data_IF_815732190158
#
_entry.id   IF_815732190158
#
_cell.length_a   1.000
_cell.length_b   1.000
_cell.length_c   1.000
_cell.angle_alpha   90.00
_cell.angle_beta   90.00
_cell.angle_gamma   90.00
#
_symmetry.space_group_name_H-M   'P 1'
#
loop_
_entity.id
_entity.type
_entity.pdbx_description
1 polymer ?
#
# COMPACT_ATOMS: atom_id res chain seq x y z
N UNK A 1 15.91 -63.94 -9.04
CA UNK A 1 16.16 -62.95 -9.54
C UNK A 1 15.40 -62.50 -11.06
N UNK A 2 14.89 -61.58 -11.06
CA UNK A 2 14.43 -60.74 -12.36
C UNK A 2 14.05 -58.71 -12.03
N UNK A 3 15.31 -58.44 -12.52
CA UNK A 3 15.34 -57.03 -11.94
C UNK A 3 14.11 -56.04 -13.03
N UNK A 4 13.46 -55.39 -12.58
CA UNK A 4 12.76 -54.15 -13.20
C UNK A 4 13.75 -53.04 -13.52
N UNK A 5 13.51 -52.80 -14.43
CA UNK A 5 14.57 -51.97 -15.47
C UNK A 5 13.55 -50.69 -15.62
N UNK A 6 13.65 -49.29 -15.22
CA UNK A 6 13.33 -48.19 -14.93
C UNK A 6 12.33 -47.22 -16.41
N UNK A 7 11.34 -46.52 -15.52
CA UNK A 7 10.80 -46.01 -17.06
C UNK A 7 11.97 -45.07 -18.03
N UNK A 8 12.98 -44.88 -17.91
CA UNK A 8 13.62 -43.69 -18.41
C UNK A 8 14.22 -44.26 -19.83
N UNK A 9 13.71 -45.38 -20.37
CA UNK A 9 14.49 -45.66 -21.93
C UNK A 9 13.31 -45.73 -23.28
N UNK A 10 12.28 -45.18 -22.81
CA UNK A 10 11.05 -45.58 -23.90
C UNK A 10 10.72 -43.60 -23.99
N UNK A 11 10.93 -42.96 -23.79
CA UNK A 11 11.06 -41.37 -23.91
C UNK A 11 11.74 -41.02 -24.63
N UNK A 12 13.15 -41.42 -25.77
CA UNK A 12 13.96 -40.94 -27.17
C UNK A 12 13.66 -40.80 -28.52
N UNK A 13 12.12 -41.09 -28.82
CA UNK A 13 11.99 -41.09 -30.35
C UNK A 13 10.80 -40.46 -31.25
N UNK A 14 10.70 -39.40 -30.23
CA UNK A 14 9.73 -38.05 -30.53
C UNK A 14 10.32 -36.75 -30.58
N UNK A 15 10.91 -36.33 -30.77
CA UNK A 15 11.42 -34.65 -30.73
C UNK A 15 11.06 -34.44 -32.12
N UNK A 16 10.22 -33.61 -32.60
CA UNK A 16 10.32 -33.23 -34.18
C UNK A 16 11.67 -31.76 -34.29
N UNK A 17 12.08 -32.35 -35.45
CA UNK A 17 13.26 -31.21 -35.75
C UNK A 17 13.02 -29.70 -35.68
N UNK A 18 13.43 -28.67 -34.62
CA UNK A 18 13.60 -27.30 -34.96
C UNK A 18 14.30 -26.69 -35.61
N UNK A 19 13.95 -25.81 -36.25
CA UNK A 19 14.90 -25.58 -37.69
C UNK A 19 16.14 -24.23 -36.34
N UNK A 20 16.95 -24.12 -37.17
CA UNK A 20 18.38 -23.46 -36.66
C UNK A 20 18.01 -21.90 -36.14
N UNK A 21 18.40 -21.30 -34.91
CA UNK A 21 18.75 -20.53 -34.95
C UNK A 21 19.31 -18.94 -35.92
N UNK A 22 19.84 -19.58 -36.75
CA UNK A 22 19.95 -18.81 -38.26
C UNK A 22 19.09 -18.32 -39.11
N UNK A 23 18.60 -19.29 -39.17
CA UNK A 23 16.91 -19.42 -40.13
C UNK A 23 15.83 -18.34 -40.13
N UNK A 24 16.26 -18.37 -38.47
CA UNK A 24 14.86 -17.31 -37.81
C UNK A 24 15.43 -15.73 -38.00
N UNK A 25 16.75 -15.37 -38.57
CA UNK A 25 17.09 -13.86 -38.75
C UNK A 25 17.07 -13.65 -39.72
N UNK A 26 16.05 -14.35 -41.03
CA UNK A 26 15.96 -13.34 -42.40
C UNK A 26 14.42 -13.22 -42.51
N UNK A 27 13.68 -13.33 -41.74
CA UNK A 27 12.42 -13.45 -41.83
C UNK A 27 11.87 -11.88 -40.98
N UNK A 28 13.20 -10.77 -40.43
CA UNK A 28 12.38 -10.08 -39.77
C UNK A 28 12.98 -8.69 -40.90
N UNK A 29 12.45 -8.19 -41.90
CA UNK A 29 12.31 -7.58 -42.82
C UNK A 29 12.66 -6.15 -41.93
N UNK A 30 13.95 -5.43 -42.15
CA UNK A 30 14.33 -3.97 -41.60
C UNK A 30 12.84 -3.03 -41.62
N UNK A 31 12.80 -2.74 -40.61
CA UNK A 31 11.82 -1.38 -40.24
C UNK A 31 12.37 -0.42 -40.33
N UNK A 32 12.42 0.56 -41.40
CA UNK A 32 12.86 1.69 -41.67
C UNK A 32 12.91 2.80 -40.41
N UNK A 33 13.42 2.56 -39.02
CA UNK A 33 13.37 3.41 -38.45
C UNK A 33 12.75 5.13 -38.66
N UNK A 34 13.46 6.00 -39.76
CA UNK A 34 13.48 7.19 -40.64
C UNK A 34 11.91 7.57 -40.81
N UNK A 35 10.38 6.80 -40.99
CA UNK A 35 9.55 6.92 -41.58
C UNK A 35 8.22 6.93 -40.87
N UNK A 36 8.71 7.23 -39.36
CA UNK A 36 7.71 7.62 -38.14
C UNK A 36 7.34 8.88 -38.98
N UNK A 37 6.32 9.06 -39.67
CA UNK A 37 5.78 10.35 -39.75
C UNK A 37 5.02 10.18 -38.44
N UNK A 38 5.31 11.47 -37.66
CA UNK A 38 4.41 12.02 -36.52
C UNK A 38 2.86 12.28 -37.10
N UNK A 39 1.95 11.05 -36.49
CA UNK A 39 0.94 11.15 -36.50
C UNK A 39 0.67 12.46 -35.61
N UNK A 40 -0.42 13.33 -35.42
CA UNK A 40 -1.00 14.20 -34.40
C UNK A 40 -2.01 13.29 -33.13
N UNK A 41 -0.86 13.49 -32.19
CA UNK A 41 -1.08 13.69 -30.93
C UNK A 41 -2.60 13.88 -30.24
N UNK A 42 -3.69 13.24 -30.76
CA UNK A 42 -5.08 13.73 -29.50
C UNK A 42 -4.65 13.44 -28.13
N UNK A 43 -5.23 14.46 -27.49
CA UNK A 43 -4.76 14.75 -25.97
C UNK A 43 -4.01 13.19 -25.43
N UNK A 44 -3.02 12.81 -24.74
CA UNK A 44 -2.71 12.20 -24.03
C UNK A 44 -3.23 12.80 -22.79
N UNK A 45 -4.10 12.21 -21.98
CA UNK A 45 -5.27 12.44 -21.11
C UNK A 45 -3.58 12.57 -19.90
N UNK A 46 -3.23 13.59 -19.20
CA UNK A 46 -2.25 13.83 -17.99
C UNK A 46 -2.17 12.62 -17.68
N UNK A 47 -1.55 11.80 -17.05
CA UNK A 47 -1.26 10.91 -15.68
C UNK A 47 -2.30 11.00 -14.63
N UNK A 48 -2.24 12.38 -14.36
CA UNK A 48 -2.87 12.68 -13.01
C UNK A 48 -3.99 12.83 -13.63
N UNK A 49 -4.92 12.88 -14.35
CA UNK A 49 -5.86 13.17 -14.63
C UNK A 49 -6.78 11.85 -14.90
N UNK A 50 -6.00 10.65 -15.20
CA UNK A 50 -6.68 9.54 -15.10
C UNK A 50 -6.18 8.52 -13.81
N UNK A 51 -5.47 9.29 -12.92
CA UNK A 51 -4.91 9.00 -11.44
C UNK A 51 -6.20 9.02 -10.92
N UNK A 52 -6.55 10.56 -10.71
CA UNK A 52 -8.01 10.70 -10.18
C UNK A 52 -9.11 10.64 -10.73
N UNK A 53 -9.47 9.92 -12.05
CA UNK A 53 -10.71 9.69 -12.42
C UNK A 53 -10.49 8.04 -11.43
N UNK A 54 -9.49 7.28 -11.63
CA UNK A 54 -9.03 5.94 -10.80
C UNK A 54 -9.72 5.92 -9.45
N UNK A 55 -9.39 7.34 -8.96
CA UNK A 55 -9.31 7.51 -7.33
C UNK A 55 -11.29 8.04 -7.13
N UNK A 56 -11.51 8.47 -8.20
CA UNK A 56 -12.97 9.05 -7.65
C UNK A 56 -13.86 7.43 -8.09
N UNK A 57 -13.16 6.42 -9.61
CA UNK A 57 -14.15 5.76 -9.75
C UNK A 57 -13.95 4.21 -8.00
N UNK A 58 -12.75 4.36 -7.78
CA UNK A 58 -12.67 3.94 -6.36
C UNK A 58 -13.38 3.97 -5.34
N UNK A 59 -13.86 5.14 -5.45
CA UNK A 59 -14.84 5.83 -4.00
C UNK A 59 -16.21 5.66 -4.35
N UNK A 60 -16.73 5.59 -5.63
CA UNK A 60 -17.70 5.43 -6.11
C UNK A 60 -18.20 3.59 -5.79
N UNK A 61 -17.15 3.12 -6.34
CA UNK A 61 -17.29 1.69 -6.14
C UNK A 61 -17.51 0.96 -4.71
N UNK A 62 -16.74 1.76 -3.67
CA UNK A 62 -16.84 1.76 -1.97
C UNK A 62 -18.05 1.74 -1.57
N UNK A 63 -18.40 3.29 -2.06
CA UNK A 63 -19.94 3.55 -1.49
C UNK A 63 -20.97 2.36 -2.03
N UNK A 64 -20.92 1.83 -3.61
CA UNK A 64 -21.43 0.80 -4.18
C UNK A 64 -21.94 -0.34 -3.16
N UNK A 65 -20.19 -1.23 -3.13
CA UNK A 65 -20.61 -1.96 -2.28
C UNK A 65 -20.70 -2.09 -0.79
N UNK A 66 -20.83 -1.06 -0.48
CA UNK A 66 -21.40 -0.75 1.33
C UNK A 66 -23.11 -0.82 1.04
N UNK A 67 -22.99 0.10 0.02
CA UNK A 67 -24.73 -0.09 -0.22
C UNK A 67 -25.06 -1.46 -0.42
N UNK A 68 -24.30 -1.96 -1.28
CA UNK A 68 -25.11 -3.43 -1.78
C UNK A 68 -25.02 -4.45 -0.33
N UNK A 69 -23.73 -4.25 0.50
CA UNK A 69 -23.73 -4.86 1.80
C UNK A 69 -24.83 -4.99 2.38
N UNK A 70 -25.04 -4.18 2.67
CA UNK A 70 -26.38 -2.81 3.38
C UNK A 70 -27.36 -3.16 3.01
N UNK A 71 -27.63 -3.68 1.87
CA UNK A 71 -29.24 -3.86 1.14
C UNK A 71 -29.06 -5.61 1.17
N UNK A 72 -28.08 -6.44 1.03
CA UNK A 72 -28.43 -8.03 1.07
C UNK A 72 -28.70 -8.19 2.86
N UNK A 73 -28.11 -7.69 3.78
CA UNK A 73 -27.82 -7.72 5.23
C UNK A 73 -29.09 -7.53 5.66
N UNK A 74 -30.03 -6.42 4.97
CA UNK A 74 -31.50 -5.84 5.08
C UNK A 74 -32.17 -7.21 4.30
N UNK A 75 -31.96 -7.16 3.23
CA UNK A 75 -32.42 -8.44 2.22
C UNK A 75 -32.94 -10.07 3.61
N UNK A 76 -31.62 -10.18 3.92
CA UNK A 76 -31.25 -11.68 5.06
C UNK A 76 -32.62 -11.35 6.07
N UNK A 77 -32.13 -10.52 6.40
CA UNK A 77 -32.83 -10.23 7.95
C UNK A 77 -34.20 -9.94 7.07
N UNK A 78 -35.02 -9.28 6.40
CA UNK A 78 -35.61 -9.39 5.98
C UNK A 78 -36.82 -11.02 5.58
N UNK A 79 -36.11 -11.30 4.72
CA UNK A 79 -36.45 -12.82 4.52
C UNK A 79 -36.52 -14.00 5.84
N UNK A 80 -35.30 -13.59 6.66
CA UNK A 80 -35.44 -14.46 8.30
C UNK A 80 -36.87 -14.29 8.73
N UNK A 81 -37.05 -12.78 8.86
CA UNK A 81 -38.17 -12.69 9.60
C UNK A 81 -39.40 -12.58 9.01
N UNK A 82 -39.52 -12.52 7.26
CA UNK A 82 -40.85 -13.55 7.09
C UNK A 82 -40.73 -14.58 6.76
N UNK A 83 -40.05 -15.42 7.23
CA UNK A 83 -40.36 -16.66 6.80
C UNK A 83 -41.29 -17.21 8.21
N UNK A 84 -41.63 -18.36 7.82
CA UNK A 84 -42.67 -19.11 8.93
C UNK A 84 -41.81 -19.65 10.30
N UNK A 85 -40.58 -19.44 10.29
CA UNK A 85 -39.63 -19.69 11.59
C UNK A 85 -39.66 -18.13 12.32
N UNK A 86 -39.65 -17.20 12.04
CA UNK A 86 -40.13 -15.96 12.77
C UNK A 86 -41.10 -15.97 13.34
N UNK A 87 -42.16 -16.62 13.12
CA UNK A 87 -43.35 -16.56 14.21
C UNK A 87 -42.97 -16.99 15.28
N UNK A 88 -41.78 -18.22 15.36
CA UNK A 88 -41.11 -17.96 17.03
C UNK A 88 -40.51 -16.91 17.28
N UNK A 89 -40.95 -15.74 17.43
CA UNK A 89 -40.04 -14.24 17.74
C UNK A 89 -39.33 -15.02 18.88
N UNK A 90 -37.87 -14.68 18.44
CA UNK A 90 -36.82 -14.43 19.23
C UNK A 90 -37.52 -13.53 20.17
N UNK A 91 -37.85 -13.23 21.31
CA UNK A 91 -39.08 -12.01 22.39
C UNK A 91 -38.10 -10.86 21.77
N UNK A 92 -39.21 -9.93 22.55
CA UNK A 92 -39.14 -8.46 22.48
C UNK A 92 -37.55 -8.35 23.30
N UNK A 93 -37.55 -9.23 24.18
CA UNK A 93 -36.34 -9.09 25.10
C UNK A 93 -34.72 -9.65 24.53
N UNK A 94 -34.87 -10.72 23.55
CA UNK A 94 -33.53 -11.24 22.88
C UNK A 94 -33.13 -9.92 21.92
N UNK A 95 -33.84 -9.16 21.56
CA UNK A 95 -33.84 -8.21 20.33
C UNK A 95 -33.04 -7.06 21.12
N UNK A 96 -33.46 -6.27 22.30
CA UNK A 96 -33.23 -5.46 23.27
C UNK A 96 -32.01 -5.96 24.04
N UNK A 97 -31.73 -7.42 24.03
CA UNK A 97 -30.85 -7.77 24.68
C UNK A 97 -29.31 -7.57 23.85
N UNK A 98 -29.34 -8.00 22.55
CA UNK A 98 -28.78 -8.12 21.45
C UNK A 98 -28.26 -6.72 21.01
N UNK A 99 -28.98 -5.39 21.15
CA UNK A 99 -28.92 -4.35 21.12
C UNK A 99 -28.33 -3.57 22.19
N UNK A 100 -28.50 -3.94 23.44
CA UNK A 100 -27.28 -3.92 24.56
C UNK A 100 -26.10 -4.25 24.17
N UNK A 101 -25.81 -5.87 23.60
CA UNK A 101 -24.91 -5.94 23.43
C UNK A 101 -23.72 -5.54 22.78
N UNK A 102 -24.29 -5.13 20.92
CA UNK A 102 -24.09 -4.20 20.07
C UNK A 102 -23.84 -3.02 20.68
N UNK A 103 -24.71 -1.98 21.57
CA UNK A 103 -24.26 -0.71 22.41
C UNK A 103 -22.89 -0.81 22.89
N UNK A 104 -23.04 -1.77 23.53
CA UNK A 104 -21.70 -2.35 24.64
C UNK A 104 -20.25 -2.43 23.41
N UNK A 105 -20.29 -3.48 22.80
CA UNK A 105 -19.19 -3.53 21.97
C UNK A 105 -18.92 -2.31 20.97
N UNK A 106 -19.91 -1.53 20.59
CA UNK A 106 -19.94 -0.08 20.10
C UNK A 106 -19.10 1.19 20.96
N UNK A 107 -19.14 0.94 22.09
CA UNK A 107 -18.84 1.86 23.19
C UNK A 107 -17.13 1.25 23.20
N UNK A 108 -16.44 -0.04 23.73
CA UNK A 108 -16.04 -0.45 23.98
C UNK A 108 -14.95 -0.58 22.63
N UNK A 109 -15.25 -0.73 21.15
CA UNK A 109 -14.45 -0.32 20.12
C UNK A 109 -13.98 1.24 19.89
N UNK A 110 -15.08 1.96 20.25
CA UNK A 110 -14.79 3.35 20.28
C UNK A 110 -13.64 4.24 21.56
N UNK A 111 -13.61 3.35 22.38
CA UNK A 111 -12.60 3.51 23.32
C UNK A 111 -11.56 2.73 23.35
N UNK A 112 -11.53 2.03 22.67
CA UNK A 112 -10.03 1.12 21.99
C UNK A 112 -9.62 1.91 20.91
N UNK A 113 -10.44 2.40 20.84
CA UNK A 113 -9.69 3.39 19.18
C UNK A 113 -9.19 4.42 19.94
N UNK A 114 -9.72 5.47 20.30
CA UNK A 114 -9.30 6.22 21.19
C UNK A 114 -7.99 6.23 22.15
N UNK A 115 -7.90 4.87 22.46
CA UNK A 115 -6.60 4.72 23.76
C UNK A 115 -5.35 4.35 22.72
N UNK A 116 -5.67 3.74 21.29
CA UNK A 116 -4.56 3.43 20.34
C UNK A 116 -4.04 4.77 19.51
N UNK A 117 -5.08 5.73 19.50
CA UNK A 117 -4.91 7.08 19.17
C UNK A 117 -3.97 7.45 19.63
N UNK A 118 -4.55 7.90 21.20
CA UNK A 118 -3.52 8.34 22.01
C UNK A 118 -2.39 7.98 22.18
N UNK A 119 -2.38 6.13 22.25
CA UNK A 119 -0.63 5.89 22.14
C UNK A 119 0.07 6.33 20.88
N UNK A 120 -0.51 6.07 19.87
CA UNK A 120 0.37 6.64 18.61
C UNK A 120 1.09 7.89 18.97
N UNK A 121 -0.13 8.47 19.21
CA UNK A 121 0.58 10.17 19.63
C UNK A 121 1.57 10.27 20.20
N UNK A 122 1.50 9.83 21.61
CA UNK A 122 2.12 9.63 22.64
C UNK A 122 3.80 9.00 22.35
N UNK A 123 3.52 8.21 21.67
CA UNK A 123 5.05 7.31 20.70
C UNK A 123 5.91 8.00 20.27
N UNK A 124 4.65 8.72 18.84
CA UNK A 124 5.32 9.79 18.24
C UNK A 124 6.22 11.14 18.69
N UNK A 125 5.52 11.80 20.26
CA UNK A 125 5.98 12.40 20.24
C UNK A 125 7.13 12.33 21.57
N UNK A 126 7.56 10.93 21.95
CA UNK A 126 8.72 10.35 22.63
C UNK A 126 9.60 10.04 21.56
N UNK A 127 9.64 9.36 20.53
CA UNK A 127 10.40 9.59 19.18
C UNK A 127 10.48 10.51 18.71
N UNK A 128 9.99 11.48 18.58
CA UNK A 128 10.36 13.03 17.93
C UNK A 128 11.51 13.89 19.04
N UNK A 129 11.07 13.31 20.80
CA UNK A 129 11.69 14.29 22.09
C UNK A 129 13.47 13.48 22.07
N UNK A 130 13.19 11.82 21.75
CA UNK A 130 14.46 11.49 22.07
C UNK A 130 15.63 11.44 20.74
N UNK A 131 14.66 11.65 19.46
CA UNK A 131 15.47 12.44 17.93
C UNK A 131 16.23 14.06 18.44
N UNK A 132 15.35 15.13 19.17
CA UNK A 132 16.31 15.97 19.40
C UNK A 132 17.01 16.16 20.36
N UNK A 133 16.90 14.86 21.54
CA UNK A 133 17.69 15.29 22.27
C UNK A 133 18.91 14.82 21.90
N UNK A 134 19.12 13.16 21.25
CA UNK A 134 20.11 12.60 20.68
C UNK A 134 20.73 13.57 19.75
N UNK A 135 20.05 14.38 18.70
CA UNK A 135 20.64 15.15 17.73
C UNK A 135 21.75 16.51 18.52
N UNK A 136 21.23 16.92 20.02
CA UNK A 136 21.51 17.79 20.44
C UNK A 136 22.86 17.57 21.25
N UNK A 137 23.00 16.36 21.95
CA UNK A 137 23.64 15.68 23.16
C UNK A 137 25.22 15.61 21.33
N UNK A 138 24.32 14.51 20.40
CA UNK A 138 25.61 14.52 19.30
C UNK A 138 26.31 15.77 18.63
N UNK A 139 25.58 16.64 18.69
CA UNK A 139 26.46 18.08 18.04
C UNK A 139 26.98 18.53 19.18
N UNK A 140 26.92 18.45 20.51
CA UNK A 140 27.81 19.06 21.61
C UNK A 140 28.96 18.43 21.85
N UNK A 141 28.91 17.01 22.04
CA UNK A 141 30.23 16.16 22.13
C UNK A 141 31.20 16.27 20.99
N UNK A 142 31.38 16.91 19.71
CA UNK A 142 32.62 17.36 18.95
C UNK A 142 33.11 19.05 19.65
N UNK A 143 32.49 19.47 19.88
CA UNK A 143 32.72 21.37 20.84
C UNK A 143 33.43 20.62 22.17
N UNK A 144 33.28 19.60 22.95
CA UNK A 144 33.68 18.93 24.14
C UNK A 144 35.16 18.51 23.74
N UNK A 145 35.16 17.42 22.79
CA UNK A 145 36.01 17.38 22.56
C UNK A 145 37.29 18.12 21.67
N UNK A 146 36.70 18.99 21.10
CA UNK A 146 37.87 20.13 20.87
C UNK A 146 38.05 21.34 22.03
N UNK A 147 37.17 21.44 23.07
CA UNK A 147 37.65 21.96 24.41
C UNK A 147 38.40 21.22 25.17
N UNK A 148 38.28 20.25 25.27
CA UNK A 148 39.52 18.98 26.04
C UNK A 148 41.06 18.92 25.59
N UNK A 149 40.79 18.92 23.93
CA UNK A 149 42.17 18.98 22.75
C UNK A 149 43.29 20.69 23.60
N UNK A 150 42.14 21.85 23.77
CA UNK A 150 42.56 23.16 23.89
C UNK A 150 43.27 23.34 25.04
N UNK A 151 42.41 22.45 26.24
CA UNK A 151 43.20 22.63 27.22
C UNK A 151 44.00 21.62 27.58
N UNK A 152 44.57 20.65 27.21
CA UNK A 152 45.53 19.34 27.16
C UNK A 152 46.52 20.60 26.06
N UNK A 153 46.48 21.43 25.62
CA UNK A 153 47.55 22.16 24.66
C UNK A 153 47.93 23.09 25.83
N UNK A 154 46.95 24.03 26.55
CA UNK A 154 47.12 25.10 27.15
C UNK A 154 47.84 24.73 28.60
N UNK A 155 47.67 23.06 28.79
CA UNK A 155 48.58 22.01 30.08
C UNK A 155 49.84 22.30 29.36
N UNK A 156 50.13 21.49 28.82
CA UNK A 156 51.52 21.15 28.15
C UNK A 156 52.13 22.57 28.22
N UNK A 157 51.69 23.81 27.67
CA UNK A 157 52.12 25.30 27.90
C UNK A 157 52.72 25.30 28.99
N UNK A 158 51.78 25.24 29.82
CA UNK A 158 52.03 25.42 31.44
C UNK A 158 53.13 24.94 32.00
N UNK A 159 52.34 23.63 31.89
CA UNK A 159 53.83 22.70 32.42
C UNK A 159 55.14 23.40 31.71
N UNK A 160 55.28 23.35 30.34
CA UNK A 160 56.23 23.95 30.01
C UNK A 160 56.98 25.52 30.72
N UNK A 161 56.05 25.99 30.62
CA UNK A 161 56.64 27.87 31.19
C UNK A 161 56.66 27.10 32.82
N UNK A 162 56.38 26.76 33.61
CA UNK A 162 56.30 26.25 35.14
C UNK A 162 58.09 25.32 35.17
N UNK A 163 57.92 24.38 34.14
CA UNK A 163 59.26 24.27 34.36
C UNK A 163 60.25 24.96 33.88
N UNK A 164 60.16 25.98 32.88
CA UNK A 164 61.55 26.98 32.55
C UNK A 164 61.43 27.86 33.72
N UNK A 165 60.13 28.59 34.75
CA UNK A 165 60.20 28.87 35.82
C UNK A 165 60.76 28.64 37.08
N UNK A 166 60.88 27.00 37.07
CA UNK A 166 61.77 26.45 38.08
C UNK A 166 63.81 26.61 38.14
N UNK A 167 63.76 27.55 37.27
CA UNK A 167 65.22 27.40 36.67
C UNK A 167 65.27 29.14 36.78
N UNK A 168 65.92 30.00 37.90
CA UNK A 168 65.75 30.94 38.63
C UNK A 168 66.75 31.95 37.24
N UNK A 169 65.79 32.82 36.61
CA UNK A 169 66.04 33.28 36.01
C UNK A 169 65.39 34.64 36.82
N UNK A 170 66.51 35.54 37.14
CA UNK A 170 66.66 36.91 37.94
C UNK A 170 65.69 37.93 36.93
N UNK A 171 64.53 38.24 37.77
CA UNK A 171 63.79 39.23 37.05
C UNK A 171 62.95 39.17 36.05
N UNK A 172 61.70 38.97 35.91
CA UNK A 172 60.34 39.37 35.30
C UNK A 172 59.35 39.49 35.80
N UNK A 173 59.01 40.74 36.68
CA UNK A 173 57.79 40.78 37.14
C UNK A 173 56.62 40.69 35.69
N UNK A 174 55.49 40.39 35.76
CA UNK A 174 54.43 41.02 34.83
C UNK A 174 52.88 40.39 35.57
N UNK A 175 51.67 40.78 34.94
CA UNK A 175 50.68 41.27 35.42
C UNK A 175 49.58 40.55 36.19
N UNK A 176 50.47 38.91 36.62
CA UNK A 176 49.38 37.91 37.08
C UNK A 176 50.28 37.88 38.41
N UNK A 177 50.14 38.76 38.93
CA UNK A 177 50.71 38.53 40.26
C UNK A 177 50.35 37.41 41.52
N UNK A 178 48.94 36.95 41.32
CA UNK A 178 48.28 36.57 42.88
C UNK A 178 48.01 34.31 42.49
N UNK A 179 48.80 33.86 41.30
CA UNK A 179 48.61 32.82 41.03
C UNK A 179 50.08 32.20 40.56
N UNK A 180 50.45 30.95 41.30
CA UNK A 180 51.92 30.80 41.21
C UNK A 180 51.35 29.42 40.18
N UNK A 181 52.35 29.45 39.09
CA UNK A 181 52.82 28.58 37.74
C UNK A 181 51.98 26.97 38.17
N UNK A 182 52.59 26.77 39.72
CA UNK A 182 52.24 25.15 40.30
C UNK A 182 50.42 25.78 40.09
N UNK A 183 50.43 27.05 40.78
CA UNK A 183 48.31 26.56 41.02
C UNK A 183 47.68 26.49 39.91
N UNK A 184 48.27 27.47 39.02
CA UNK A 184 47.75 27.28 37.28
C UNK A 184 47.70 25.93 36.53
N UNK A 185 48.72 25.34 36.68
CA UNK A 185 49.05 23.67 36.45
C UNK A 185 47.91 22.86 37.07
N UNK A 186 47.52 22.78 38.56
CA UNK A 186 46.82 22.46 38.99
C UNK A 186 45.11 22.59 38.99
N UNK A 187 44.78 23.85 38.23
CA UNK A 187 43.36 24.18 38.24
C UNK A 187 43.23 24.20 36.96
N UNK A 188 44.00 24.04 35.47
CA UNK A 188 43.63 23.25 34.76
C UNK A 188 43.60 21.61 34.65
N UNK A 189 44.50 20.73 35.29
CA UNK A 189 44.43 19.75 35.54
C UNK A 189 42.90 19.27 35.84
N UNK A 190 42.80 20.24 37.12
CA UNK A 190 40.78 20.06 37.71
C UNK A 190 39.63 19.93 36.35
N UNK A 191 40.38 21.52 35.18
CA UNK A 191 39.16 21.48 34.43
C UNK A 191 39.03 20.59 33.23
N UNK A 192 40.54 19.77 33.18
CA UNK A 192 40.41 18.69 32.22
C UNK A 192 39.98 17.61 32.80
N UNK A 193 39.96 17.52 34.00
CA UNK A 193 39.08 15.83 34.61
C UNK A 193 37.56 16.46 34.56
N UNK A 194 37.46 17.59 34.86
CA UNK A 194 35.82 17.93 34.99
C UNK A 194 35.00 17.92 33.58
N UNK A 195 35.64 18.66 32.75
CA UNK A 195 35.27 18.33 31.06
C UNK A 195 35.30 16.97 30.69
N UNK A 196 36.48 15.99 31.10
CA UNK A 196 36.53 14.77 30.64
C UNK A 196 35.40 13.80 30.99
N UNK A 197 35.18 14.21 32.44
CA UNK A 197 33.40 13.26 32.91
C UNK A 197 32.40 13.97 32.35
N UNK A 198 32.52 14.78 31.74
CA UNK A 198 31.56 15.68 31.10
C UNK A 198 31.24 14.52 29.58
N UNK A 199 32.97 14.80 28.91
CA UNK A 199 32.07 14.24 27.90
C UNK A 199 31.94 12.58 28.54
N UNK A 200 32.62 11.50 29.10
CA UNK A 200 31.71 10.34 29.47
C UNK A 200 30.80 10.52 29.77
N UNK A 201 30.20 11.73 30.70
CA UNK A 201 28.28 11.33 30.89
C UNK A 201 27.92 11.42 29.87
N UNK A 202 27.84 12.58 28.73
CA UNK A 202 27.53 12.51 27.40
C UNK A 202 27.72 11.77 26.39
N UNK A 203 28.94 10.95 26.17
CA UNK A 203 28.53 9.78 25.30
C UNK A 203 28.11 8.54 26.17
N UNK A 204 27.57 8.28 27.17
CA UNK A 204 27.05 7.56 28.24
C UNK A 204 25.46 7.59 27.81
N UNK A 205 24.82 8.69 28.05
CA UNK A 205 23.68 9.50 27.64
C UNK A 205 23.23 9.52 26.13
N UNK A 206 24.45 9.51 24.88
CA UNK A 206 24.23 9.83 23.91
C UNK A 206 23.51 7.75 23.55
N UNK A 207 24.64 6.95 23.94
CA UNK A 207 24.45 5.66 23.81
C UNK A 207 23.17 5.49 24.49
N UNK A 208 22.95 5.33 25.33
CA UNK A 208 21.43 4.76 25.57
C UNK A 208 20.08 5.78 24.82
N UNK A 209 20.10 6.88 24.70
CA UNK A 209 19.36 7.19 23.49
C UNK A 209 19.41 6.55 22.25
N UNK A 210 20.23 6.42 21.54
CA UNK A 210 20.29 5.61 20.67
C UNK A 210 19.79 4.04 20.74
N UNK A 211 20.18 3.79 21.86
CA UNK A 211 19.21 1.96 22.28
C UNK A 211 17.85 2.44 22.41
N UNK A 212 17.57 3.22 22.95
CA UNK A 212 16.32 3.86 23.14
C UNK A 212 15.55 3.82 21.48
N UNK A 213 15.92 4.84 21.03
CA UNK A 213 15.55 5.25 19.93
C UNK A 213 15.63 3.68 19.24
N UNK A 214 16.29 2.55 18.89
CA UNK A 214 16.59 0.76 18.15
C UNK A 214 15.22 0.57 18.58
N UNK A 215 14.89 0.99 20.00
CA UNK A 215 13.88 0.37 20.63
C UNK A 215 12.18 0.42 20.02
N UNK A 216 12.03 1.94 20.26
CA UNK A 216 11.33 2.18 19.74
C UNK A 216 10.76 2.11 18.43
N UNK A 217 11.73 2.37 17.55
CA UNK A 217 11.85 2.11 15.91
C UNK A 217 11.72 0.28 15.57
N UNK A 218 11.54 -0.69 16.36
CA UNK A 218 11.19 -2.18 17.06
C UNK A 218 10.28 -2.21 17.24
N UNK A 219 9.70 -1.22 18.34
CA UNK A 219 8.22 -1.47 18.61
C UNK A 219 7.34 -1.22 17.42
N UNK A 220 7.63 -0.17 16.79
CA UNK A 220 7.03 0.55 15.69
C UNK A 220 6.34 -0.24 14.05
N UNK A 221 8.32 -1.04 14.28
CA UNK A 221 7.78 -2.48 13.09
C UNK A 221 7.08 -3.03 13.39
N UNK A 222 7.09 -3.39 14.83
CA UNK A 222 6.07 -4.78 15.43
C UNK A 222 4.52 -4.78 15.15
N UNK A 223 4.37 -3.61 15.61
CA UNK A 223 2.93 -2.76 15.75
C UNK A 223 2.66 -2.71 14.48
N UNK A 224 2.71 -2.21 13.32
CA UNK A 224 2.92 -1.72 12.19
C UNK A 224 3.03 -3.21 11.20
N UNK A 225 3.63 -4.39 11.65
CA UNK A 225 3.34 -5.72 10.79
C UNK A 225 2.19 -6.12 11.47
N UNK A 226 1.66 -6.46 12.73
CA UNK A 226 0.61 -6.53 13.38
C UNK A 226 -0.52 -5.64 12.75
N UNK A 227 -0.80 -4.43 12.45
CA UNK A 227 -1.55 -4.34 11.99
C UNK A 227 -2.19 -4.59 10.59
N UNK A 228 -1.07 -4.91 9.93
CA UNK A 228 -1.07 -4.86 8.33
C UNK A 228 -1.47 -6.55 8.46
N UNK A 229 -0.81 -7.83 9.34
CA UNK A 229 -1.11 -8.84 9.36
C UNK A 229 -2.99 -8.98 9.35
N UNK A 230 -3.35 -7.92 10.50
CA UNK A 230 -5.39 -7.73 10.38
C UNK A 230 -5.88 -7.27 10.04
N UNK A 231 -4.88 -6.43 9.22
CA UNK A 231 -6.08 -6.14 7.58
C UNK A 231 -5.89 -6.79 6.97
N UNK A 232 -5.07 -7.59 6.67
CA UNK A 232 -5.17 -8.69 5.71
C UNK A 232 -5.87 -9.74 5.62
N UNK A 233 -6.32 -10.22 7.31
CA UNK A 233 -7.20 -10.93 7.70
C UNK A 233 -8.44 -10.60 7.83
N UNK A 234 -9.17 -9.73 7.49
CA UNK A 234 -10.38 -9.24 7.62
C UNK A 234 -11.16 -9.31 5.60
N UNK A 235 -11.46 -10.31 5.92
CA UNK A 235 -12.16 -10.43 4.12
C UNK A 235 -13.37 -8.95 3.57
N UNK A 236 -12.41 -8.43 3.07
CA UNK A 236 -13.33 -7.12 2.34
C UNK A 236 -12.53 -6.05 3.02
N UNK A 237 -11.52 -5.90 3.94
CA UNK A 237 -10.47 -4.46 4.11
C UNK A 237 -10.03 -3.84 3.11
N UNK A 238 -10.27 -2.46 2.23
CA UNK A 238 -10.04 -1.81 1.47
C UNK A 238 -8.54 -1.65 2.02
N UNK A 239 -7.68 -2.09 1.85
CA UNK A 239 -6.23 -1.95 2.70
C UNK A 239 -5.32 -1.01 1.25
N UNK A 240 -5.38 0.06 2.08
CA UNK A 240 -4.39 1.11 1.38
C UNK A 240 -2.73 0.97 2.17
N UNK A 241 -1.87 -0.69 1.40
CA UNK A 241 -0.62 -0.68 2.23
C UNK A 241 0.12 0.57 2.21
N UNK A 242 0.62 0.55 3.57
CA UNK A 242 1.51 2.04 3.67
C UNK A 242 3.27 1.55 2.98
N UNK A 243 3.19 0.81 2.27
CA UNK A 243 4.42 0.61 1.73
C UNK A 243 4.42 0.47 0.25
N UNK A 244 4.23 1.46 -0.42
CA UNK A 244 3.45 1.97 -1.57
C UNK A 244 4.87 1.61 -2.97
N UNK A 245 5.37 0.01 -2.79
CA UNK A 245 5.78 -0.78 -3.38
C UNK A 245 5.32 -0.74 -4.63
N UNK A 246 5.27 -0.77 -6.18
CA UNK A 246 4.72 -0.69 -7.24
C UNK A 246 4.32 -2.12 -7.71
N UNK A 247 4.48 -3.42 -6.58
CA UNK A 247 4.68 -4.66 -6.88
C UNK A 247 3.51 -4.71 -6.32
N UNK A 248 3.06 -4.14 -4.68
CA UNK A 248 2.21 -4.60 -3.97
C UNK A 248 1.04 -3.82 -4.14
N UNK A 249 1.12 -2.31 -4.62
CA UNK A 249 -0.09 -1.46 -5.51
C UNK A 249 -0.41 -2.10 -6.60
N UNK A 250 -0.16 -3.11 -7.50
CA UNK A 250 -0.56 -3.41 -9.11
C UNK A 250 -1.66 -4.90 -8.26
N UNK A 251 -1.00 -5.44 -7.53
CA UNK A 251 -1.12 -7.18 -7.21
C UNK A 251 -2.69 -6.68 -6.14
N UNK A 252 -2.56 -5.55 -5.00
CA UNK A 252 -3.82 -4.75 -4.36
C UNK A 252 -4.57 -3.87 -5.34
N UNK A 253 -4.40 -3.67 -6.77
CA UNK A 253 -5.35 -3.09 -7.78
C UNK A 253 -6.09 -4.32 -8.46
N UNK A 254 -5.21 -5.44 -8.75
CA UNK A 254 -5.77 -6.45 -9.07
C UNK A 254 -6.92 -7.51 -8.68
N UNK A 255 -6.56 -7.61 -7.09
CA UNK A 255 -7.51 -8.07 -6.29
C UNK A 255 -9.42 -7.39 -6.06
N UNK A 256 -8.46 -6.15 -5.54
CA UNK A 256 -9.95 -4.94 -5.89
C UNK A 256 -10.48 -5.17 -6.87
N UNK A 257 -10.20 -5.13 -8.55
CA UNK A 257 -10.56 -5.46 -10.05
C UNK A 257 -11.50 -6.48 -9.47
N UNK A 258 -10.69 -8.04 -9.29
CA UNK A 258 -11.45 -8.92 -9.30
C UNK A 258 -12.45 -8.80 -8.06
N UNK A 259 -12.30 -8.77 -7.18
CA UNK A 259 -13.13 -8.61 -6.19
C UNK A 259 -14.73 -7.31 -6.63
N UNK A 260 -14.48 -6.39 -7.20
CA UNK A 260 -15.53 -5.56 -7.77
C UNK A 260 -16.11 -6.22 -8.75
N UNK A 261 -15.31 -6.97 -9.64
CA UNK A 261 -15.87 -7.72 -10.43
C UNK A 261 -16.72 -8.77 -10.04
N UNK A 262 -16.87 -9.37 -9.14
CA UNK A 262 -17.60 -10.50 -8.53
C UNK A 262 -18.84 -9.43 -8.17
N UNK A 263 -18.57 -8.47 -6.69
CA UNK A 263 -20.02 -7.97 -6.66
C UNK A 263 -20.89 -7.42 -7.52
N UNK A 264 -19.75 -6.51 -8.88
CA UNK A 264 -21.16 -5.75 -10.14
C UNK A 264 -21.74 -7.11 -10.49
N UNK A 265 -21.19 -8.22 -10.68
CA UNK A 265 -21.74 -9.70 -11.07
C UNK A 265 -23.26 -9.76 -10.32
N UNK A 266 -22.89 -10.11 -9.15
CA UNK A 266 -23.73 -10.19 -8.51
C UNK A 266 -24.88 -9.18 -8.41
N UNK A 267 -24.81 -7.77 -8.41
CA UNK A 267 -25.68 -6.35 -8.37
C UNK A 267 -26.11 -6.46 -9.88
N UNK A 268 -25.89 -6.51 -10.56
CA UNK A 268 -26.47 -6.53 -12.27
C UNK A 268 -26.99 -7.80 -12.80
N UNK A 269 -26.03 -8.72 -12.15
CA UNK A 269 -26.49 -10.51 -12.71
C UNK A 269 -25.70 -10.00 -14.34
N UNK A 270 -25.01 -9.87 -14.32
CA UNK A 270 -23.45 -9.62 -15.71
C UNK A 270 -22.49 -10.18 -15.42
N UNK A 271 -21.85 -11.14 -15.65
CA UNK A 271 -20.70 -11.35 -15.61
C UNK A 271 -20.10 -11.10 -17.02
N UNK A 272 -18.38 -10.99 -16.96
CA UNK A 272 -17.45 -10.31 -18.01
C UNK A 272 -16.89 -11.80 -18.20
N UNK A 273 -16.97 -12.13 -19.16
CA UNK A 273 -16.27 -13.36 -19.41
C UNK A 273 -15.14 -13.56 -20.21
N UNK A 274 -14.97 -12.51 -21.10
CA UNK A 274 -13.63 -12.09 -22.40
C UNK A 274 -13.74 -10.30 -22.93
N UNK A 275 -12.05 -10.13 -22.81
CA UNK A 275 -12.42 -8.92 -23.56
C UNK A 275 -11.28 -9.35 -24.92
N UNK A 276 -11.65 -9.37 -25.79
CA UNK A 276 -11.15 -9.31 -26.97
C UNK A 276 -10.51 -7.44 -27.85
N UNK A 277 -9.92 -7.68 -28.78
CA UNK A 277 -9.52 -6.68 -29.59
C UNK A 277 -10.59 -5.32 -29.80
N UNK A 278 -11.40 -6.46 -30.74
CA UNK A 278 -12.77 -6.12 -31.02
C UNK A 278 -14.26 -6.45 -30.42
N UNK A 279 -14.31 -7.07 -29.01
CA UNK A 279 -15.38 -8.11 -28.87
C UNK A 279 -15.42 -7.76 -27.16
N UNK A 280 -16.17 -8.02 -26.96
CA UNK A 280 -17.11 -7.76 -25.27
C UNK A 280 -17.76 -9.13 -25.06
N UNK A 281 -17.38 -9.83 -24.28
CA UNK A 281 -18.16 -11.33 -24.36
C UNK A 281 -18.37 -11.10 -22.51
N UNK A 282 -20.29 -11.36 -22.68
CA UNK A 282 -20.90 -11.00 -21.11
C UNK A 282 -22.05 -12.00 -21.38
N UNK A 283 -21.93 -12.67 -20.03
CA UNK A 283 -22.85 -13.74 -19.45
C UNK A 283 -23.98 -12.93 -18.84
N UNK A 284 -25.21 -12.83 -19.35
CA UNK A 284 -26.82 -12.55 -18.51
C UNK A 284 -26.94 -13.32 -17.55
N UNK A 285 -26.90 -13.09 -16.28
CA UNK A 285 -28.29 -13.97 -15.83
C UNK A 285 -30.08 -13.20 -15.58
N UNK A 286 -30.16 -14.39 -16.13
CA UNK A 286 -31.75 -13.53 -16.41
C UNK A 286 -32.71 -14.66 -15.05
N UNK A 287 -32.33 -15.59 -15.54
CA UNK A 287 -32.80 -16.77 -14.05
C UNK A 287 -31.70 -18.00 -13.59
N UNK A 288 -32.07 -18.34 -12.80
CA UNK A 288 -30.77 -19.27 -12.12
C UNK A 288 -30.64 -20.32 -13.09
N UNK A 289 -31.41 -20.58 -14.42
CA UNK A 289 -31.50 -21.43 -15.08
C UNK A 289 -31.20 -21.34 -16.66
N UNK A 290 -30.83 -20.11 -17.01
CA UNK A 290 -30.65 -19.05 -18.06
C UNK A 290 -29.89 -18.11 -17.97
N UNK A 291 -28.82 -18.36 -18.27
CA UNK A 291 -27.91 -17.50 -18.54
C UNK A 291 -27.06 -17.21 -20.33
N UNK A 292 -27.60 -16.35 -20.82
CA UNK A 292 -27.17 -16.27 -21.89
C UNK A 292 -25.95 -15.43 -22.15
N UNK A 293 -24.68 -16.12 -23.16
CA UNK A 293 -23.78 -15.32 -23.18
C UNK A 293 -24.40 -14.34 -24.27
N UNK A 294 -23.81 -13.29 -23.88
CA UNK A 294 -24.00 -11.92 -25.03
C UNK A 294 -22.29 -11.57 -25.75
N UNK A 295 -21.97 -11.61 -27.27
CA UNK A 295 -20.60 -10.99 -27.55
C UNK A 295 -21.87 -9.52 -28.08
N UNK A 296 -20.51 -8.53 -27.94
CA UNK A 296 -20.59 -7.22 -28.29
C UNK A 296 -19.73 -6.88 -29.60
N UNK A 297 -19.72 -6.88 -30.30
CA UNK A 297 -18.90 -6.36 -31.61
C UNK A 297 -18.42 -5.17 -31.85
N UNK A 298 -17.15 -4.53 -31.99
CA UNK A 298 -16.55 -3.18 -32.05
C UNK A 298 -16.32 -2.97 -33.50
N UNK A 299 -16.88 -2.39 -34.45
CA UNK A 299 -15.71 -1.45 -35.17
C UNK A 299 -14.64 -1.40 -35.26
N UNK A 300 -13.54 -1.47 -36.31
CA UNK A 300 -12.24 -1.79 -35.72
C UNK A 300 -11.60 -0.05 -35.70
N UNK A 301 -12.33 0.60 -36.61
CA UNK A 301 -11.71 2.13 -37.25
C UNK A 301 -12.73 3.27 -36.24
N UNK A 302 -13.77 2.92 -36.30
CA UNK A 302 -14.78 3.80 -34.64
C UNK A 302 -15.21 3.46 -33.57
N UNK A 303 -14.92 1.91 -33.20
CA UNK A 303 -14.73 1.22 -32.04
C UNK A 303 -15.59 1.41 -31.15
N UNK A 304 -16.71 1.30 -31.65
CA UNK A 304 -18.55 1.84 -31.64
C UNK A 304 -19.13 0.28 -32.40
N UNK A 305 -19.81 0.29 -31.42
CA UNK A 305 -20.42 -1.14 -31.45
C UNK A 305 -21.30 -1.41 -32.44
N UNK A 306 -20.80 -2.41 -33.44
CA UNK A 306 -21.17 -2.37 -34.61
C UNK A 306 -22.61 -3.81 -34.60
N UNK A 307 -22.54 -4.72 -34.28
CA UNK A 307 -23.52 -5.89 -33.69
C UNK A 307 -23.29 -6.44 -32.53
N UNK A 308 -24.36 -6.94 -32.34
CA UNK A 308 -24.04 -8.00 -31.16
C UNK A 308 -24.79 -9.75 -31.77
N UNK A 309 -24.45 -10.61 -30.73
CA UNK A 309 -25.12 -11.82 -30.84
C UNK A 309 -25.52 -12.28 -29.33
N UNK A 310 -26.29 -13.04 -28.89
CA UNK A 310 -26.35 -13.73 -28.10
C UNK A 310 -26.42 -15.15 -28.10
N UNK A 311 -26.15 -16.50 -26.97
CA UNK A 311 -25.85 -17.37 -27.08
C UNK A 311 -26.36 -18.15 -25.85
N UNK A 312 -27.35 -19.17 -26.03
CA UNK A 312 -27.93 -19.99 -27.31
C UNK A 312 -28.71 -18.52 -27.75
N UNK A 313 -29.06 -18.60 -29.16
CA UNK A 313 -30.33 -18.30 -30.03
C UNK A 313 -31.32 -18.43 -29.23
N UNK A 314 -32.16 -16.98 -29.22
CA UNK A 314 -33.75 -17.55 -28.11
C UNK A 314 -34.67 -16.93 -29.16
N UNK A 315 -35.54 -18.00 -29.64
CA UNK A 315 -36.22 -17.57 -30.33
C UNK A 315 -37.53 -16.47 -30.35
N UNK A 316 -37.75 -15.41 -31.20
CA UNK A 316 -38.47 -14.26 -31.49
C UNK A 316 -37.63 -12.71 -30.82
N UNK A 317 -36.51 -12.82 -30.39
CA UNK A 317 -35.73 -11.96 -30.17
C UNK A 317 -34.51 -11.48 -30.82
N UNK A 318 -35.00 -9.85 -31.76
CA UNK A 318 -35.01 -9.21 -32.61
C UNK A 318 -34.01 -8.15 -31.52
N UNK A 319 -33.04 -8.02 -32.36
CA UNK A 319 -31.55 -6.92 -31.53
C UNK A 319 -31.14 -5.87 -32.45
N UNK A 320 -31.35 -5.86 -33.80
CA UNK A 320 -31.08 -5.07 -34.42
C UNK A 320 -31.92 -3.45 -34.06
N UNK A 321 -33.12 -3.35 -33.15
CA UNK A 321 -33.75 -1.97 -33.32
C UNK A 321 -33.00 -1.77 -31.95
N UNK A 322 -32.47 -2.55 -30.99
CA UNK A 322 -31.63 -2.15 -29.62
C UNK A 322 -30.31 -1.40 -30.13
N UNK A 323 -29.98 -2.09 -30.96
CA UNK A 323 -28.99 -1.71 -31.55
C UNK A 323 -28.60 -0.43 -32.37
N UNK A 324 -30.06 -0.19 -32.92
CA UNK A 324 -30.32 1.18 -33.58
C UNK A 324 -30.31 2.70 -32.80
N UNK A 325 -31.21 1.63 -31.35
CA UNK A 325 -31.20 2.98 -30.73
C UNK A 325 -30.42 3.67 -29.63
N UNK A 326 -29.44 1.87 -29.23
CA UNK A 326 -27.80 2.20 -29.24
C UNK A 326 -26.99 3.47 -29.71
N UNK A 327 -26.78 3.15 -31.01
CA UNK A 327 -26.65 4.34 -32.13
C UNK A 327 -26.66 5.19 -31.58
N UNK A 328 -28.34 5.54 -31.92
CA UNK A 328 -28.96 6.96 -31.70
C UNK A 328 -28.49 7.63 -30.39
N UNK A 329 -28.00 6.44 -29.19
CA UNK A 329 -27.58 7.24 -27.86
C UNK A 329 -26.19 6.90 -27.98
N UNK A 330 -25.39 7.45 -28.95
CA UNK A 330 -23.58 7.08 -29.38
C UNK A 330 -23.25 6.10 -28.35
N UNK A 331 -23.74 5.36 -29.50
CA UNK A 331 -23.38 3.63 -28.96
C UNK A 331 -23.49 3.57 -27.62
N UNK A 332 -23.89 3.56 -26.94
CA UNK A 332 -24.12 3.45 -25.02
C UNK A 332 -24.57 1.80 -25.10
N UNK A 333 -23.61 0.85 -24.69
CA UNK A 333 -23.37 -0.05 -24.70
C UNK A 333 -24.55 -0.52 -22.81
N UNK A 334 -24.09 0.12 -22.37
CA UNK A 334 -25.21 -0.32 -21.04
C UNK A 334 -26.57 -0.21 -21.53
N UNK A 335 -26.85 1.04 -22.23
CA UNK A 335 -28.39 0.61 -22.81
C UNK A 335 -28.60 -0.18 -23.57
N UNK A 336 -27.43 -0.93 -24.25
CA UNK A 336 -28.08 -1.91 -25.34
C UNK A 336 -28.12 -3.08 -24.31
N UNK A 337 -27.23 -3.47 -23.41
CA UNK A 337 -27.16 -4.50 -22.38
C UNK A 337 -28.46 -4.35 -21.45
N UNK A 338 -28.86 -3.32 -20.83
CA UNK A 338 -29.93 -3.00 -20.07
C UNK A 338 -31.53 -3.86 -21.17
N UNK A 339 -31.48 -2.90 -22.55
CA UNK A 339 -32.54 -3.60 -22.90
C UNK A 339 -32.99 -4.73 -23.02
N UNK A 340 -31.36 -5.59 -23.71
CA UNK A 340 -31.54 -6.35 -23.80
C UNK A 340 -32.26 -7.65 -22.90
N UNK A 341 -31.21 -7.30 -21.52
CA UNK A 341 -31.74 -8.03 -20.42
C UNK A 341 -33.47 -8.16 -20.18
N UNK A 342 -33.84 -6.90 -20.44
CA UNK A 342 -35.37 -6.77 -19.96
C UNK A 342 -36.03 -7.33 -20.75
N UNK A 343 -35.53 -7.32 -22.14
CA UNK A 343 -36.58 -8.21 -23.51
C UNK A 343 -36.32 -9.64 -23.15
N UNK A 344 -35.16 -9.97 -22.57
CA UNK A 344 -34.91 -11.82 -22.68
C UNK A 344 -35.49 -12.17 -21.55
N UNK A 345 -35.97 -11.41 -20.03
CA UNK A 345 -37.19 -11.94 -19.33
C UNK A 345 -38.28 -11.48 -19.37
N UNK A 346 -38.93 -11.09 -20.79
CA UNK A 346 -39.97 -10.94 -21.39
C UNK A 346 -40.46 -12.52 -22.43
N UNK A 347 -39.29 -12.54 -22.30
CA UNK A 347 -39.56 -13.81 -23.07
C UNK A 347 -39.64 -15.07 -22.70
#
# INVERSE_FOLDING_TARGET
MRRRLSIGEQLKQDEPDLPSLQDQAQVLGRVDLNKLECYPMEEVEAADQVAARITQAKEHFNKLKFNFIELETKRGFLDEVSSERAMEVRTSEELTKLNGELAETKASVRELRADIVAQKDALTEMTYTYAKQYSETAAALPQLETDIAALLERLEEAEEAAAVATHPVAGLAGPYADMTPAEEVEALRQRLADEQMRAEELEGASAALKDEMARLDAVKAETTAEITELQASVPGGSGIGADGSPTTELASMAAWYENALEKLQLVTGLALLAIGEHSLEVEMEITPSFRPVVTLFFDETSRKLASLSVSPAVDGLVVDDILEAGAMMNHDVRFVLRELKARLRTL
#
